data_IF_481328240591
#
_entry.id   IF_481328240591
#
_cell.length_a   1.000
_cell.length_b   1.000
_cell.length_c   1.000
_cell.angle_alpha   90.00
_cell.angle_beta   90.00
_cell.angle_gamma   90.00
#
_symmetry.space_group_name_H-M   'P 1'
#
loop_
_entity.id
_entity.type
_entity.pdbx_description
1 polymer ?
#
# COMPACT_ATOMS: atom_id res chain seq x y z
N UNK A 1 17.99 7.54 0.93
CA UNK A 1 17.58 7.49 1.98
C UNK A 1 17.56 8.22 3.60
N UNK A 2 17.62 9.01 4.00
CA UNK A 2 17.91 9.77 5.04
C UNK A 2 17.63 9.50 6.40
N UNK A 3 18.95 8.73 7.03
CA UNK A 3 19.29 7.84 8.06
C UNK A 3 18.77 8.71 9.62
N UNK A 4 19.08 9.90 9.30
CA UNK A 4 19.29 10.64 10.64
C UNK A 4 17.39 11.13 10.98
N UNK A 5 16.71 11.33 9.66
CA UNK A 5 15.30 11.49 9.66
C UNK A 5 14.15 10.26 10.40
N UNK A 6 14.94 9.36 9.74
CA UNK A 6 14.13 8.19 9.95
C UNK A 6 14.76 7.77 11.56
N UNK A 7 15.95 8.17 11.97
CA UNK A 7 15.99 8.03 13.76
C UNK A 7 14.89 9.01 14.03
N UNK A 8 14.43 10.20 14.50
CA UNK A 8 14.04 10.89 14.54
C UNK A 8 12.20 10.50 14.74
N UNK A 9 11.88 10.38 13.33
CA UNK A 9 10.46 9.35 13.59
C UNK A 9 10.49 8.24 14.18
N UNK A 10 11.56 7.18 14.33
CA UNK A 10 10.95 6.10 15.30
C UNK A 10 11.22 6.42 16.71
N UNK A 11 11.99 7.86 17.20
CA UNK A 11 11.57 8.00 18.59
C UNK A 11 9.80 8.66 18.69
N UNK A 12 8.99 8.64 18.09
CA UNK A 12 7.99 9.28 18.14
C UNK A 12 7.09 7.81 18.43
N UNK A 13 6.06 8.20 19.05
CA UNK A 13 5.17 7.48 19.45
C UNK A 13 3.87 6.67 18.38
N UNK A 14 3.56 5.20 18.31
CA UNK A 14 2.97 4.84 17.29
C UNK A 14 1.78 5.97 16.49
N UNK A 15 1.17 6.27 17.35
CA UNK A 15 -0.35 7.69 17.33
C UNK A 15 0.59 8.73 16.21
N UNK A 16 1.82 8.90 16.53
CA UNK A 16 2.30 10.24 16.20
C UNK A 16 2.96 10.25 14.64
N UNK A 17 3.60 9.01 14.39
CA UNK A 17 4.45 8.39 13.55
C UNK A 17 3.50 8.24 12.66
N UNK A 18 2.00 7.71 12.94
CA UNK A 18 1.13 7.70 11.96
C UNK A 18 0.64 9.12 11.40
N UNK A 19 0.11 9.64 11.94
CA UNK A 19 -0.49 11.26 12.09
C UNK A 19 0.85 11.90 11.23
N UNK A 20 2.24 11.69 11.24
CA UNK A 20 2.99 12.07 10.62
C UNK A 20 3.36 11.48 8.66
N UNK A 21 3.16 10.31 9.21
CA UNK A 21 2.92 9.55 7.82
C UNK A 21 1.60 10.42 6.82
N UNK A 22 0.53 10.42 7.47
CA UNK A 22 -0.58 10.81 6.89
C UNK A 22 -0.09 12.47 6.31
N UNK A 23 0.27 13.49 6.80
CA UNK A 23 0.27 14.72 7.35
C UNK A 23 1.57 14.50 5.80
N UNK A 24 2.50 13.64 5.62
CA UNK A 24 3.24 14.10 4.72
C UNK A 24 3.08 13.59 3.96
N UNK A 25 2.11 12.32 3.33
CA UNK A 25 1.49 11.73 2.15
C UNK A 25 0.08 12.51 1.48
N UNK A 26 -0.05 13.80 2.38
CA UNK A 26 -0.83 14.86 1.76
C UNK A 26 -0.40 16.40 1.09
N UNK A 27 1.19 15.64 1.63
CA UNK A 27 2.37 16.90 0.61
C UNK A 27 2.05 16.34 -0.66
N UNK A 28 2.16 15.19 -1.07
CA UNK A 28 2.14 14.82 -2.61
C UNK A 28 1.12 14.50 -3.61
N UNK A 29 1.45 15.19 -4.63
CA UNK A 29 0.42 15.29 -5.73
C UNK A 29 0.62 14.00 -6.86
N UNK A 30 -0.53 13.63 -7.52
CA UNK A 30 -0.55 12.57 -8.67
C UNK A 30 0.85 12.73 -9.23
N UNK A 31 1.61 14.12 -9.97
CA UNK A 31 2.44 14.39 -10.40
C UNK A 31 3.72 13.96 -9.70
N UNK A 32 4.02 13.99 -8.67
CA UNK A 32 5.12 13.84 -7.79
C UNK A 32 5.98 12.40 -8.17
N UNK A 33 4.44 11.01 -8.46
CA UNK A 33 4.81 9.70 -8.37
C UNK A 33 3.67 9.13 -9.48
N UNK A 34 4.04 9.80 -10.55
CA UNK A 34 3.11 9.23 -12.23
C UNK A 34 3.43 8.04 -12.15
N UNK A 35 1.50 7.57 -11.70
CA UNK A 35 1.05 6.06 -12.75
C UNK A 35 1.73 5.57 -14.03
N UNK A 36 2.23 5.01 -14.39
CA UNK A 36 2.61 4.60 -15.73
C UNK A 36 1.43 4.47 -16.55
N UNK A 37 1.40 4.00 -17.86
CA UNK A 37 -0.26 3.78 -18.77
C UNK A 37 -0.42 2.29 -18.61
N UNK A 38 0.61 1.66 -18.58
CA UNK A 38 0.96 0.32 -18.18
C UNK A 38 0.55 -0.42 -16.75
N UNK A 39 0.85 0.28 -15.80
CA UNK A 39 0.13 0.24 -14.56
C UNK A 39 -1.23 0.52 -14.46
N UNK A 40 -1.57 1.80 -14.77
CA UNK A 40 -3.15 2.75 -14.86
C UNK A 40 -4.26 1.01 -15.81
N UNK A 41 -3.57 0.92 -16.57
CA UNK A 41 -4.21 -0.06 -17.45
C UNK A 41 -4.48 -1.59 -16.50
N UNK A 42 -3.33 -1.80 -16.02
CA UNK A 42 -3.69 -3.43 -14.99
C UNK A 42 -4.38 -2.49 -13.83
N UNK A 43 -4.80 -1.66 -13.10
CA UNK A 43 -5.86 -1.12 -12.29
C UNK A 43 -7.35 -1.55 -12.89
N UNK A 44 -6.84 -0.87 -13.56
CA UNK A 44 -8.03 -0.68 -14.62
C UNK A 44 -8.94 -1.73 -14.96
N UNK A 45 -7.93 -2.88 -15.65
CA UNK A 45 -8.46 -4.52 -15.76
C UNK A 45 -8.82 -4.94 -14.39
N UNK A 46 -7.96 -4.67 -13.39
CA UNK A 46 -8.85 -5.57 -12.08
C UNK A 46 -9.94 -4.72 -11.41
N UNK A 47 -9.82 -3.66 -11.61
CA UNK A 47 -11.68 -2.93 -10.86
C UNK A 47 -12.70 -3.52 -12.03
N UNK A 48 -12.32 -3.56 -13.04
CA UNK A 48 -13.33 -4.50 -13.81
C UNK A 48 -13.88 -5.31 -13.57
N UNK A 49 -12.60 -6.33 -13.51
CA UNK A 49 -12.56 -7.70 -13.45
C UNK A 49 -13.32 -7.96 -11.96
N UNK A 50 -13.52 -6.93 -10.69
CA UNK A 50 -13.87 -7.00 -9.11
C UNK A 50 -15.36 -6.64 -9.42
N UNK A 51 -15.96 -5.46 -10.45
CA UNK A 51 -16.99 -5.16 -10.69
C UNK A 51 -18.07 -6.38 -11.45
N UNK A 52 -17.15 -7.03 -12.16
CA UNK A 52 -17.77 -7.77 -12.95
C UNK A 52 -17.95 -9.16 -11.83
N UNK A 53 -17.33 -9.78 -10.79
CA UNK A 53 -17.11 -10.74 -10.11
C UNK A 53 -16.53 -10.67 -8.56
N UNK A 54 -17.93 -10.16 -7.96
CA UNK A 54 -17.90 -9.43 -7.18
C UNK A 54 -17.61 -10.54 -5.82
N UNK A 55 -17.43 -12.03 -6.00
CA UNK A 55 -17.64 -12.74 -5.15
C UNK A 55 -16.49 -13.69 -5.51
N UNK A 56 -15.77 -13.10 -6.21
CA UNK A 56 -14.09 -13.58 -6.16
C UNK A 56 -13.11 -13.50 -5.71
N UNK A 57 -13.81 -12.69 -4.15
CA UNK A 57 -12.50 -11.56 -3.45
C UNK A 57 -12.77 -12.93 -2.07
N UNK A 58 -10.71 -13.00 -1.29
CA UNK A 58 -10.60 -13.38 -1.02
C UNK A 58 -10.86 -12.40 0.34
N UNK A 59 -11.43 -12.82 2.20
CA UNK A 59 -10.93 -12.17 2.81
C UNK A 59 -9.33 -12.15 3.14
N UNK A 60 -8.72 -10.86 3.83
CA UNK A 60 -7.21 -10.15 3.98
C UNK A 60 -6.80 -11.98 4.81
N UNK A 61 -7.39 -12.44 5.53
CA UNK A 61 -6.86 -13.35 6.91
C UNK A 61 -6.89 -14.53 5.89
N UNK A 62 -7.70 -15.05 5.16
CA UNK A 62 -7.50 -16.00 4.62
C UNK A 62 -5.94 -15.96 3.15
N UNK A 63 -5.91 -14.89 2.36
CA UNK A 63 -5.06 -14.26 1.57
C UNK A 63 -3.37 -14.63 2.15
N UNK A 64 -3.22 -14.06 3.74
CA UNK A 64 -2.57 -13.62 4.22
C UNK A 64 -2.16 -15.31 4.30
N UNK A 65 -3.37 -16.22 5.57
CA UNK A 65 -2.90 -17.45 5.61
C UNK A 65 -2.34 -18.63 4.31
N UNK A 66 -2.66 -18.06 2.95
CA UNK A 66 -2.26 -18.67 1.87
C UNK A 66 -0.97 -18.42 1.61
N UNK A 67 -0.29 -16.68 1.68
CA UNK A 67 0.72 -16.43 1.90
C UNK A 67 1.90 -17.00 2.89
N UNK A 68 1.37 -16.90 4.18
CA UNK A 68 2.35 -17.87 5.39
C UNK A 68 3.35 -19.17 4.67
N UNK A 69 1.81 -20.27 4.18
CA UNK A 69 2.23 -21.27 3.73
C UNK A 69 2.87 -21.57 2.72
N UNK A 70 2.85 -20.46 1.60
CA UNK A 70 3.76 -20.36 0.27
C UNK A 70 5.63 -20.18 1.08
N UNK A 71 5.82 -19.18 2.32
CA UNK A 71 7.14 -18.83 2.67
C UNK A 71 8.26 -20.46 2.92
N UNK A 72 9.00 -20.07 1.68
CA UNK A 72 10.25 -21.20 2.17
C UNK A 72 10.82 -20.86 3.75
N UNK A 73 11.09 -22.42 3.99
CA UNK A 73 11.89 -22.28 5.10
C UNK A 73 13.05 -21.65 5.00
#
# INVERSE_FOLDING_TARGET
MNLDLLAEALKLSPSDRLQLIEALWDTLSEEDLPVTAEERALLDGRLADLEANPGDQSPWSEVKARLEQRRPR
#
